data_IF_128202085400
#
_entry.id   IF_128202085400
#
_cell.length_a   1.000
_cell.length_b   1.000
_cell.length_c   1.000
_cell.angle_alpha   90.00
_cell.angle_beta   90.00
_cell.angle_gamma   90.00
#
_symmetry.space_group_name_H-M   'P 1'
#
loop_
_entity.id
_entity.type
_entity.pdbx_description
1 polymer ?
#
# COMPACT_ATOMS: atom_id res chain seq x y z
N UNK A 1 4.80 -16.14 7.67
CA UNK A 1 3.16 -15.34 7.50
C UNK A 1 2.25 -15.69 7.20
N UNK A 2 0.76 -16.38 7.91
CA UNK A 2 -0.31 -16.36 7.49
C UNK A 2 -0.93 -15.75 6.15
N UNK A 3 -0.73 -14.71 6.78
CA UNK A 3 -1.83 -12.84 6.22
C UNK A 3 -1.47 -13.01 4.71
N UNK A 4 -2.08 -12.95 3.59
CA UNK A 4 -1.57 -12.75 2.02
C UNK A 4 -1.45 -10.77 2.42
N UNK A 5 -0.37 -10.79 2.07
CA UNK A 5 0.35 -9.43 1.76
C UNK A 5 -0.66 -8.58 0.85
N UNK A 6 -1.17 -9.43 -0.36
CA UNK A 6 -1.72 -8.90 -1.44
C UNK A 6 -3.01 -8.11 -0.93
N UNK A 7 -3.24 -8.77 0.14
CA UNK A 7 -4.86 -7.90 0.73
C UNK A 7 -4.57 -6.78 1.60
N UNK A 8 -3.56 -6.14 1.38
CA UNK A 8 -3.24 -4.60 2.12
C UNK A 8 -2.65 -3.79 0.96
N UNK A 9 -3.03 -2.82 0.45
CA UNK A 9 -2.55 -1.52 -0.35
C UNK A 9 -0.63 -1.36 -0.70
N UNK A 10 -0.04 -1.27 -1.51
CA UNK A 10 1.18 -1.16 -1.49
C UNK A 10 1.02 0.13 -1.32
N UNK A 11 0.65 1.39 -1.68
CA UNK A 11 0.50 2.78 -1.35
C UNK A 11 0.08 3.72 -0.04
N UNK A 12 -0.85 2.81 0.82
CA UNK A 12 -0.76 3.40 2.04
C UNK A 12 -0.92 2.02 3.45
N UNK A 13 -0.65 1.39 3.00
CA UNK A 13 -0.79 -0.05 3.87
C UNK A 13 -1.78 -0.54 4.27
N UNK A 14 -2.78 0.00 3.90
CA UNK A 14 -4.59 -0.30 4.48
C UNK A 14 -4.95 -1.60 4.16
N UNK A 15 -5.71 -2.42 4.51
CA UNK A 15 -6.15 -3.22 4.01
C UNK A 15 -7.61 -3.12 3.22
N UNK A 16 -7.69 -3.88 2.09
CA UNK A 16 -8.95 -3.82 1.16
C UNK A 16 -9.27 -4.75 0.63
N UNK A 17 -10.37 -4.80 0.66
CA UNK A 17 -11.21 -6.66 0.21
C UNK A 17 -11.27 -6.29 -1.36
N UNK A 18 -11.53 -7.90 -1.73
CA UNK A 18 -11.13 -8.19 -2.97
C UNK A 18 -11.56 -7.37 -4.15
N UNK A 19 -13.15 -7.14 -3.77
CA UNK A 19 -13.45 -5.96 -5.11
C UNK A 19 -13.38 -4.37 -5.26
N UNK A 20 -12.09 -4.20 -4.25
CA UNK A 20 -12.11 -3.12 -4.43
C UNK A 20 -10.53 -2.76 -4.67
N UNK A 21 -9.20 -4.03 -4.88
CA UNK A 21 -8.32 -4.45 -4.78
C UNK A 21 -8.21 -4.55 -6.21
N UNK A 22 -6.58 -3.85 -7.23
CA UNK A 22 -6.61 -4.03 -7.97
C UNK A 22 -4.85 -4.79 -7.73
N UNK A 23 -4.20 -5.18 -9.24
CA UNK A 23 -3.07 -5.79 -8.95
C UNK A 23 -2.44 -4.67 -9.21
N UNK A 24 -0.55 -4.28 -9.09
CA UNK A 24 -0.27 -3.39 -8.89
C UNK A 24 0.65 -3.86 -10.70
N UNK A 25 0.37 -2.83 -11.32
CA UNK A 25 1.13 -2.79 -12.53
C UNK A 25 2.28 -2.03 -12.62
N UNK A 26 3.44 -2.80 -13.88
CA UNK A 26 4.55 -1.76 -13.96
C UNK A 26 4.23 -0.39 -14.28
N UNK A 27 3.08 0.07 -15.13
CA UNK A 27 2.57 1.16 -15.64
C UNK A 27 2.22 1.86 -13.56
N UNK A 28 1.84 1.76 -13.19
CA UNK A 28 1.21 2.09 -11.63
C UNK A 28 2.28 2.59 -10.65
N UNK A 29 3.19 1.30 -10.85
CA UNK A 29 4.80 1.59 -10.60
C UNK A 29 5.85 2.54 -10.46
N UNK A 30 5.56 2.79 -11.98
CA UNK A 30 6.24 3.70 -12.52
C UNK A 30 5.61 5.28 -12.24
N UNK A 31 4.40 5.12 -12.20
CA UNK A 31 3.63 6.53 -11.92
C UNK A 31 4.06 6.89 -10.46
N UNK A 32 4.19 5.76 -9.57
CA UNK A 32 3.85 5.90 -7.90
C UNK A 32 5.54 6.63 -8.06
N UNK A 33 6.86 6.29 -8.71
CA UNK A 33 8.23 6.56 -8.76
C UNK A 33 8.42 7.81 -8.90
N UNK A 34 7.69 8.20 -10.26
CA UNK A 34 7.77 9.95 -10.54
C UNK A 34 6.90 10.52 -9.93
N UNK A 35 5.99 10.13 -8.76
CA UNK A 35 5.13 10.86 -7.84
C UNK A 35 5.91 11.17 -6.09
N UNK A 36 7.46 10.27 -6.10
CA UNK A 36 7.77 10.51 -5.39
C UNK A 36 9.29 10.88 -5.83
N UNK A 37 9.78 11.16 -6.75
CA UNK A 37 10.89 11.51 -6.82
C UNK A 37 12.36 9.95 -6.77
N UNK A 38 11.42 9.27 -7.80
CA UNK A 38 12.42 7.72 -7.74
C UNK A 38 12.13 7.25 -5.95
N UNK A 39 12.22 7.80 -5.14
CA UNK A 39 12.20 7.00 -4.28
C UNK A 39 10.70 5.63 -4.23
N UNK A 40 11.27 4.55 -4.33
CA UNK A 40 10.76 2.97 -4.04
C UNK A 40 11.61 2.97 -2.97
N UNK A 41 10.86 2.89 -1.69
CA UNK A 41 11.19 1.60 -0.81
C UNK A 41 11.75 0.17 -0.91
N UNK A 42 12.87 0.55 -1.28
CA UNK A 42 13.71 -0.91 -1.77
C UNK A 42 13.36 -1.44 -2.74
N UNK A 43 13.83 -1.22 -4.31
CA UNK A 43 13.51 -1.82 -5.92
C UNK A 43 13.64 -3.25 -5.83
N UNK A 44 14.18 -3.95 -4.53
CA UNK A 44 14.46 -5.21 -4.02
C UNK A 44 13.36 -6.04 -3.33
N UNK A 45 12.44 -5.15 -2.43
CA UNK A 45 12.10 -6.06 -1.56
C UNK A 45 11.02 -6.88 -2.22
N UNK A 46 10.31 -8.40 -2.07
CA UNK A 46 9.65 -9.33 -2.32
C UNK A 46 9.22 -9.15 -1.45
N UNK A 47 9.07 -8.03 -0.33
CA UNK A 47 8.02 -8.03 0.92
C UNK A 47 7.21 -7.42 0.80
N UNK A 48 6.78 -6.44 0.03
CA UNK A 48 5.93 -5.49 -0.62
C UNK A 48 4.67 -6.15 -1.09
N UNK A 49 3.49 -5.86 -1.00
CA UNK A 49 2.26 -6.33 -1.40
C UNK A 49 2.11 -5.55 -2.96
N UNK A 50 1.85 -6.63 -3.72
CA UNK A 50 1.41 -6.28 -5.31
C UNK A 50 -0.20 -5.81 -5.25
N UNK A 51 -0.49 -5.50 -4.96
CA UNK A 51 -1.72 -5.21 -4.58
C UNK A 51 -2.17 -3.20 -4.41
N UNK A 52 -2.52 -2.65 -4.81
CA UNK A 52 -3.79 -1.24 -4.93
C UNK A 52 -5.16 -1.12 -4.87
N UNK A 53 -5.38 -0.21 -3.65
CA UNK A 53 -6.72 0.26 -3.58
C UNK A 53 -7.16 0.65 -4.72
N UNK A 54 -8.68 1.23 -5.21
CA UNK A 54 -8.97 1.92 -6.16
C UNK A 54 -8.74 3.10 -5.87
N UNK A 55 -8.93 3.86 -4.95
CA UNK A 55 -8.76 5.05 -4.44
C UNK A 55 -7.30 5.37 -4.86
N UNK A 56 -6.17 4.81 -4.36
CA UNK A 56 -4.31 5.07 -4.81
C UNK A 56 -4.85 4.75 -6.28
N UNK A 57 -5.05 3.82 -6.67
CA UNK A 57 -5.03 3.78 -8.33
C UNK A 57 -5.62 4.94 -9.04
N UNK A 58 -6.89 5.54 -8.69
CA UNK A 58 -7.06 6.48 -9.41
C UNK A 58 -6.74 8.26 -8.87
N UNK A 59 -6.20 7.58 -7.67
CA UNK A 59 -5.04 9.19 -7.10
C UNK A 59 -3.65 8.87 -8.41
N UNK A 60 -2.81 7.73 -8.66
CA UNK A 60 -2.06 8.07 -9.42
C UNK A 60 -2.15 8.39 -10.68
N UNK A 61 -3.47 7.56 -11.10
CA UNK A 61 -4.12 7.80 -12.80
C UNK A 61 -3.92 9.60 -13.27
N UNK A 62 -4.89 10.07 -12.09
CA UNK A 62 -5.36 11.18 -12.08
C UNK A 62 -4.04 12.33 -12.35
N UNK A 63 -3.30 11.97 -11.25
CA UNK A 63 -1.54 12.44 -11.63
C UNK A 63 -0.79 12.34 -12.56
N UNK A 64 -0.81 11.23 -12.98
CA UNK A 64 -0.44 10.65 -14.15
C UNK A 64 -0.69 11.95 -15.84
N UNK A 65 -2.01 12.11 -15.46
CA UNK A 65 -2.71 12.91 -16.34
C UNK A 65 -2.70 14.92 -16.21
N UNK A 66 -2.21 14.93 -15.23
CA UNK A 66 -2.29 16.16 -14.55
C UNK A 66 -0.95 16.79 -13.79
N UNK A 67 -0.03 16.23 -13.42
CA UNK A 67 0.80 16.63 -12.85
C UNK A 67 0.99 17.36 -11.60
N UNK A 68 -0.57 17.30 -11.06
CA UNK A 68 -1.16 18.33 -10.09
C UNK A 68 -0.42 17.58 -8.83
N UNK A 69 0.29 17.70 -7.79
CA UNK A 69 0.93 17.41 -6.27
C UNK A 69 -0.09 17.27 -5.26
N UNK A 70 -0.84 18.75 -5.62
CA UNK A 70 -1.96 18.76 -4.75
C UNK A 70 -2.96 17.73 -4.61
N UNK A 71 -2.96 16.70 -5.76
CA UNK A 71 -3.91 15.13 -5.91
C UNK A 71 -2.88 14.05 -5.42
N UNK A 72 -1.96 14.45 -4.59
CA UNK A 72 -1.15 13.13 -3.82
C UNK A 72 -1.53 13.37 -2.18
N UNK A 73 -2.16 12.15 -1.55
CA UNK A 73 -3.05 12.34 -0.72
C UNK A 73 -1.86 12.50 0.62
N UNK A 74 -0.62 12.10 0.18
CA UNK A 74 0.57 11.82 0.94
C UNK A 74 1.65 12.25 0.52
N UNK A 75 2.64 13.19 1.15
CA UNK A 75 3.97 14.12 0.84
C UNK A 75 5.06 12.97 0.95
N UNK A 76 5.17 11.61 1.47
CA UNK A 76 5.98 10.61 1.54
C UNK A 76 5.57 9.74 1.09
N UNK A 77 6.34 8.61 0.43
CA UNK A 77 5.99 7.37 0.31
C UNK A 77 5.60 6.02 0.92
N UNK A 78 5.21 5.06 1.31
CA UNK A 78 5.62 4.01 2.08
C UNK A 78 6.76 3.39 1.88
N UNK A 79 7.09 3.64 3.30
CA UNK A 79 8.53 2.56 3.20
C UNK A 79 8.17 0.93 4.08
N UNK A 80 8.49 -0.24 2.88
CA UNK A 80 8.42 -1.16 2.52
C UNK A 80 10.21 -1.98 3.33
N UNK A 81 9.99 -2.47 3.64
CA UNK A 81 11.22 -3.41 4.72
C UNK A 81 10.75 -4.28 5.10
N UNK A 82 11.91 -5.42 4.75
CA UNK A 82 11.39 -6.94 5.30
C UNK A 82 11.98 -6.84 6.56
N UNK A 83 11.00 -7.68 7.53
CA UNK A 83 10.74 -7.62 9.07
C UNK A 83 11.94 -8.81 9.24
N UNK A 84 12.66 -8.18 9.98
CA UNK A 84 13.74 -9.36 10.90
C UNK A 84 13.14 -10.89 11.57
N UNK A 85 11.87 -10.42 12.04
CA UNK A 85 11.12 -10.96 13.12
C UNK A 85 9.63 -11.18 12.72
N UNK A 86 8.73 -11.71 13.30
CA UNK A 86 7.36 -12.64 12.94
C UNK A 86 6.86 -11.21 13.82
N UNK A 87 7.52 -10.53 15.03
CA UNK A 87 7.13 -8.97 15.64
C UNK A 87 7.32 -7.82 15.15
N UNK A 88 8.28 -7.89 14.17
CA UNK A 88 8.32 -6.79 12.74
C UNK A 88 7.34 -7.18 12.09
N UNK A 89 7.26 -7.70 11.33
CA UNK A 89 5.85 -7.93 10.04
C UNK A 89 4.79 -7.07 10.21
N UNK A 90 4.39 -6.31 9.64
CA UNK A 90 3.27 -5.18 9.38
C UNK A 90 2.29 -6.21 9.55
N UNK A 91 2.26 -7.07 8.11
CA UNK A 91 1.17 -7.74 7.77
C UNK A 91 0.55 -8.70 8.52
N UNK A 92 1.17 -9.60 9.41
CA UNK A 92 1.20 -10.35 10.66
C UNK A 92 0.59 -10.09 11.75
N UNK A 93 0.97 -8.58 12.05
CA UNK A 93 0.56 -8.09 13.35
C UNK A 93 -0.75 -7.63 13.16
N UNK A 94 -1.15 -7.18 11.51
CA UNK A 94 -2.58 -6.51 11.46
C UNK A 94 -3.79 -7.66 11.32
N UNK A 95 -4.52 -7.29 12.74
CA UNK A 95 -5.66 -8.45 12.43
C UNK A 95 -6.91 -7.74 11.28
N UNK A 96 -7.09 -8.52 10.45
CA UNK A 96 -7.99 -8.36 9.40
C UNK A 96 -9.15 -9.35 9.11
N UNK A 97 -8.83 -10.14 9.58
CA UNK A 97 -10.45 -11.41 9.89
C UNK A 97 -12.00 -10.92 10.41
N UNK A 98 -12.83 -10.83 9.92
CA UNK A 98 -13.82 -10.36 10.29
C UNK A 98 -14.16 -9.56 9.67
N UNK A 99 -13.28 -8.41 9.17
CA UNK A 99 -13.74 -6.90 8.62
C UNK A 99 -13.75 -6.89 7.23
N UNK A 100 -15.09 -6.10 6.59
CA UNK A 100 -15.80 -6.20 5.27
C UNK A 100 -15.72 -4.85 5.21
N UNK A 101 -16.27 -4.31 3.93
CA UNK A 101 -16.65 -3.23 3.26
C UNK A 101 -16.89 -1.89 4.58
N UNK A 102 -17.82 -2.43 5.40
CA UNK A 102 -18.49 -1.35 6.49
C UNK A 102 -17.58 -1.41 7.46
N UNK A 103 -16.85 -2.12 7.98
CA UNK A 103 -16.08 -2.39 8.85
C UNK A 103 -14.73 -2.10 8.99
N UNK A 104 -14.37 -2.01 7.78
CA UNK A 104 -12.64 -2.08 7.77
C UNK A 104 -12.37 -0.69 8.33
N UNK A 105 -13.09 0.19 8.44
CA UNK A 105 -12.43 1.68 8.68
C UNK A 105 -12.34 0.96 10.96
N UNK A 106 -12.25 0.81 11.22
CA UNK A 106 -12.84 0.21 12.22
C UNK A 106 -10.84 -0.92 12.47
N UNK A 107 -10.31 -0.88 11.45
CA UNK A 107 -8.94 -1.76 11.67
C UNK A 107 -7.77 -1.04 12.05
N UNK A 108 -7.38 -1.67 13.25
CA UNK A 108 -6.16 -1.34 13.97
C UNK A 108 -4.58 -1.77 13.04
N UNK A 109 -4.37 -0.74 12.61
CA UNK A 109 -3.18 -1.30 11.89
C UNK A 109 -1.53 -1.04 12.43
N UNK A 110 -1.01 -2.13 13.05
CA UNK A 110 0.52 -1.83 13.39
C UNK A 110 1.27 -0.99 12.88
N UNK A 111 1.67 -0.58 13.62
CA UNK A 111 2.98 0.67 13.74
C UNK A 111 4.44 0.22 13.19
N UNK A 112 5.03 -0.81 13.66
CA UNK A 112 6.21 -1.74 12.86
C UNK A 112 6.98 -1.46 11.91
N UNK A 113 6.13 -1.01 10.72
CA UNK A 113 7.09 -0.80 9.83
C UNK A 113 5.41 -0.04 8.40
N UNK A 114 5.48 1.14 8.59
CA UNK A 114 4.48 2.32 7.18
C UNK A 114 4.26 3.43 8.16
N UNK A 115 5.33 4.43 8.22
CA UNK A 115 4.89 5.55 8.51
C UNK A 115 6.36 6.45 7.52
#
# INVERSE_FOLDING_TARGET
CIRDRNTFCFVCGKFEISKLRRKMSDTCINIYRECYEGVLSSQDDTFASDSICCSYYNMLRRWSETKNNKLLKYRSPTIWSIPQSQEDCYFCNTVVEGFNAKTKSRISYSINSSV
#
